data_IF_382382533706
#
_entry.id   IF_382382533706
#
_cell.length_a   1.000
_cell.length_b   1.000
_cell.length_c   1.000
_cell.angle_alpha   90.00
_cell.angle_beta   90.00
_cell.angle_gamma   90.00
#
_symmetry.space_group_name_H-M   'P 1'
#
loop_
_entity.id
_entity.type
_entity.pdbx_description
1 polymer ?
#
# COMPACT_ATOMS: atom_id res chain seq x y z
N UNK A 1 -29.59 -10.33 34.53
CA UNK A 1 -28.48 -10.65 34.33
C UNK A 1 -28.19 -10.34 32.81
N UNK A 2 -27.75 -9.33 32.92
CA UNK A 2 -27.16 -8.46 31.24
C UNK A 2 -26.63 -10.00 30.07
N UNK A 3 -26.99 -9.92 29.34
CA UNK A 3 -26.66 -10.89 28.29
C UNK A 3 -26.22 -9.55 26.94
N UNK A 4 -24.65 -9.95 27.40
CA UNK A 4 -23.83 -8.96 26.15
C UNK A 4 -24.04 -9.50 25.17
N UNK A 5 -24.68 -9.14 23.73
CA UNK A 5 -24.01 -9.84 22.66
C UNK A 5 -23.12 -8.89 22.33
N UNK A 6 -21.85 -10.07 22.54
CA UNK A 6 -20.89 -9.26 20.95
C UNK A 6 -21.04 -9.36 19.88
N UNK A 7 -21.42 -8.18 19.80
CA UNK A 7 -21.52 -7.70 18.11
C UNK A 7 -19.93 -7.72 17.30
N UNK A 8 -19.41 -8.92 17.11
CA UNK A 8 -18.42 -8.93 16.51
C UNK A 8 -18.16 -8.99 14.84
N UNK A 9 -18.57 -7.97 13.90
CA UNK A 9 -18.72 -7.97 12.38
C UNK A 9 -17.86 -9.25 11.93
N UNK A 10 -18.76 -10.02 11.41
CA UNK A 10 -17.27 -11.33 10.69
C UNK A 10 -17.37 -10.63 9.64
N UNK A 11 -16.39 -9.85 8.49
CA UNK A 11 -16.49 -9.30 7.87
C UNK A 11 -16.48 -10.73 7.07
N UNK A 12 -17.67 -11.19 6.13
CA UNK A 12 -17.60 -11.79 4.95
C UNK A 12 -16.54 -11.66 3.93
N UNK A 13 -15.61 -12.66 3.40
CA UNK A 13 -14.66 -12.28 2.60
C UNK A 13 -15.45 -12.29 1.25
N UNK A 14 -15.32 -11.40 0.55
CA UNK A 14 -15.90 -10.91 -1.06
C UNK A 14 -15.45 -12.60 -1.90
N UNK A 15 -16.24 -12.63 -2.69
CA UNK A 15 -16.09 -13.10 -3.81
C UNK A 15 -14.77 -13.21 -4.74
N UNK A 16 -14.36 -13.76 -5.45
CA UNK A 16 -13.66 -13.54 -6.75
C UNK A 16 -13.96 -12.57 -7.74
N UNK A 17 -15.02 -12.54 -8.29
CA UNK A 17 -16.23 -11.75 -8.68
C UNK A 17 -16.56 -10.64 -8.36
N UNK A 18 -16.34 -10.46 -7.26
CA UNK A 18 -17.04 -9.72 -6.41
C UNK A 18 -15.72 -7.92 -6.51
N UNK A 19 -15.08 -8.94 -6.08
CA UNK A 19 -13.32 -8.50 -6.55
C UNK A 19 -12.60 -8.00 -7.54
N UNK A 20 -13.14 -8.56 -8.58
CA UNK A 20 -12.97 -8.44 -10.00
C UNK A 20 -13.85 -7.22 -10.25
N UNK A 21 -14.93 -7.33 -10.36
CA UNK A 21 -16.02 -6.34 -10.54
C UNK A 21 -15.40 -5.27 -9.93
N UNK A 22 -15.16 -4.70 -8.47
CA UNK A 22 -14.81 -3.78 -7.97
C UNK A 22 -13.40 -3.01 -8.76
N UNK A 23 -11.99 -3.72 -9.17
CA UNK A 23 -11.10 -3.83 -9.56
C UNK A 23 -11.41 -2.94 -11.07
N UNK A 24 -12.35 -3.97 -12.02
CA UNK A 24 -12.76 -3.12 -13.22
C UNK A 24 -13.42 -1.72 -13.02
N UNK A 25 -14.05 -1.47 -12.04
CA UNK A 25 -14.61 -0.05 -11.84
C UNK A 25 -13.30 0.70 -11.53
N UNK A 26 -12.50 0.35 -11.15
CA UNK A 26 -11.53 1.38 -10.09
C UNK A 26 -10.37 1.44 -11.67
N UNK A 27 -10.40 0.22 -12.54
CA UNK A 27 -9.55 1.14 -13.52
C UNK A 27 -9.96 1.66 -14.50
N UNK A 28 -11.63 1.43 -14.85
CA UNK A 28 -12.27 2.49 -15.55
C UNK A 28 -12.18 3.92 -14.94
N UNK A 29 -11.97 3.95 -13.82
CA UNK A 29 -12.01 5.77 -13.52
C UNK A 29 -10.66 5.87 -13.37
N UNK A 30 -9.31 5.12 -13.64
CA UNK A 30 -7.69 5.99 -13.46
C UNK A 30 -7.51 6.41 -14.70
N UNK A 31 -6.13 7.62 -15.38
CA UNK A 31 -5.68 7.73 -16.16
C UNK A 31 -4.89 6.96 -17.02
N UNK A 32 -4.36 6.93 -18.01
CA UNK A 32 -3.35 6.01 -18.30
C UNK A 32 -1.96 6.15 -17.28
N UNK A 33 -1.79 7.31 -16.78
CA UNK A 33 -0.08 7.62 -16.56
C UNK A 33 -0.70 7.08 -14.97
N UNK A 34 -1.87 7.55 -13.78
CA UNK A 34 -1.57 6.42 -12.42
C UNK A 34 -1.90 4.93 -13.00
N UNK A 35 -2.60 4.09 -14.00
CA UNK A 35 -2.06 2.54 -14.28
C UNK A 35 -0.58 2.31 -14.55
N UNK A 36 -0.06 3.04 -15.19
CA UNK A 36 1.22 3.11 -15.44
C UNK A 36 2.14 3.37 -14.01
N UNK A 37 1.41 4.17 -13.30
CA UNK A 37 1.82 4.51 -11.33
C UNK A 37 1.91 3.22 -10.69
N UNK A 38 0.58 2.81 -10.87
CA UNK A 38 0.43 1.43 -10.34
C UNK A 38 1.15 0.01 -10.23
N UNK A 39 2.13 0.21 -11.53
CA UNK A 39 3.39 -0.97 -11.91
C UNK A 39 4.44 0.01 -11.38
N UNK A 40 4.80 0.92 -10.85
CA UNK A 40 5.77 1.56 -10.51
C UNK A 40 6.09 0.86 -8.66
N UNK A 41 7.34 0.95 -8.89
CA UNK A 41 8.22 0.62 -7.68
C UNK A 41 9.24 1.37 -6.68
N UNK A 42 8.70 2.70 -6.02
CA UNK A 42 9.73 3.57 -5.72
C UNK A 42 10.18 3.69 -4.61
N UNK A 43 11.37 4.33 -4.47
CA UNK A 43 12.63 4.17 -2.90
C UNK A 43 11.77 5.13 -1.80
N UNK A 44 11.76 4.76 -0.84
CA UNK A 44 11.39 5.31 0.31
C UNK A 44 12.31 5.87 1.17
N UNK A 45 13.91 5.72 0.56
CA UNK A 45 15.05 6.12 1.79
C UNK A 45 15.35 7.56 1.03
N UNK A 46 15.61 8.41 1.60
CA UNK A 46 15.82 10.04 1.43
C UNK A 46 17.11 9.76 0.49
N UNK A 47 17.94 9.01 0.44
CA UNK A 47 19.68 8.92 -0.05
C UNK A 47 19.10 8.26 -1.26
N UNK A 48 17.92 7.29 -2.06
CA UNK A 48 16.92 6.90 -3.16
C UNK A 48 17.70 8.08 -4.34
N UNK A 49 18.46 7.57 -5.44
CA UNK A 49 18.30 8.43 -6.37
C UNK A 49 16.90 8.89 -7.12
N UNK A 50 16.34 10.22 -7.38
CA UNK A 50 15.43 10.40 -8.19
C UNK A 50 14.46 11.37 -7.30
N UNK A 51 13.01 11.70 -7.77
CA UNK A 51 12.47 12.56 -7.12
C UNK A 51 11.93 11.78 -5.33
N UNK A 52 11.32 12.71 -5.18
CA UNK A 52 10.84 11.70 -3.28
C UNK A 52 9.64 11.16 -3.58
N UNK A 53 9.78 9.80 -2.55
CA UNK A 53 9.01 8.90 -3.00
C UNK A 53 7.33 10.28 -2.53
N UNK A 54 7.29 11.06 -1.80
CA UNK A 54 6.11 11.78 -1.51
C UNK A 54 5.39 12.67 -2.64
N UNK A 55 6.20 13.12 -3.26
CA UNK A 55 5.83 13.86 -4.64
C UNK A 55 5.30 12.88 -5.48
N UNK A 56 6.02 11.48 -5.96
CA UNK A 56 5.72 10.71 -6.69
C UNK A 56 4.00 10.06 -6.18
N UNK A 57 3.85 9.85 -5.29
CA UNK A 57 3.01 9.43 -4.86
C UNK A 57 1.81 10.38 -4.91
N UNK A 58 2.19 11.23 -4.58
CA UNK A 58 0.80 12.37 -4.36
C UNK A 58 0.00 12.40 -5.70
N UNK A 59 1.38 11.87 -6.97
CA UNK A 59 0.81 12.32 -8.60
C UNK A 59 0.12 10.76 -9.08
N UNK A 60 0.24 9.74 -7.84
CA UNK A 60 -0.14 8.63 -8.27
C UNK A 60 0.49 7.71 -9.27
N UNK A 61 1.92 8.01 -8.97
CA UNK A 61 3.07 7.52 -9.68
C UNK A 61 3.69 6.37 -8.98
N UNK A 62 2.96 5.61 -8.29
CA UNK A 62 3.48 4.41 -7.77
C UNK A 62 2.67 3.72 -6.67
N UNK A 63 2.76 2.69 -7.14
CA UNK A 63 1.86 1.27 -6.65
C UNK A 63 2.83 0.18 -5.17
N UNK A 64 3.62 0.89 -5.20
CA UNK A 64 4.56 -0.16 -3.84
C UNK A 64 5.32 0.56 -3.55
N UNK A 65 6.17 0.60 -2.31
CA UNK A 65 7.90 1.26 -1.98
C UNK A 65 8.38 0.44 -1.17
N UNK A 66 10.01 0.45 -1.93
CA UNK A 66 10.84 -0.62 -1.20
C UNK A 66 12.03 0.38 -0.35
N UNK A 67 12.69 0.06 0.64
CA UNK A 67 13.66 0.78 1.65
C UNK A 67 13.39 1.32 2.85
N UNK A 68 11.90 1.16 3.12
CA UNK A 68 11.62 1.81 4.22
C UNK A 68 11.17 0.77 5.22
N UNK A 69 12.27 1.49 6.52
CA UNK A 69 12.07 0.20 7.44
C UNK A 69 11.33 1.16 9.17
N UNK A 70 10.70 2.12 9.06
CA UNK A 70 10.43 2.85 9.91
C UNK A 70 9.20 2.89 9.58
N UNK A 71 8.59 3.03 11.06
CA UNK A 71 6.52 2.90 11.25
C UNK A 71 6.07 4.54 11.43
N UNK A 72 6.72 4.81 11.86
CA UNK A 72 6.28 6.19 11.16
C UNK A 72 5.93 6.70 9.78
N UNK A 73 7.56 6.69 9.64
CA UNK A 73 6.92 6.90 7.62
C UNK A 73 6.45 6.15 6.60
N UNK A 74 5.96 4.89 7.16
CA UNK A 74 4.99 3.92 6.68
C UNK A 74 3.68 4.96 6.37
N UNK A 75 3.41 5.21 8.19
CA UNK A 75 2.06 5.77 8.00
C UNK A 75 1.82 7.08 7.44
N UNK A 76 2.93 7.73 7.58
CA UNK A 76 3.10 9.24 6.51
C UNK A 76 2.96 9.00 4.77
N UNK A 77 3.54 7.85 4.30
CA UNK A 77 3.30 7.69 2.84
C UNK A 77 2.26 7.03 2.69
N UNK A 78 1.73 5.86 3.41
CA UNK A 78 0.51 5.67 3.64
C UNK A 78 -0.63 6.79 3.61
N UNK A 79 -0.50 7.57 4.34
CA UNK A 79 -1.35 8.70 4.74
C UNK A 79 -1.62 9.68 3.08
N UNK A 80 -0.23 10.04 2.72
CA UNK A 80 -0.22 10.76 0.86
C UNK A 80 -0.82 9.76 0.28
N UNK A 81 -0.67 8.38 -0.11
CA UNK A 81 -1.23 7.57 -0.51
C UNK A 81 -3.28 7.78 -0.94
N UNK A 82 -3.25 7.95 0.51
CA UNK A 82 -4.97 7.59 0.70
C UNK A 82 -5.64 9.12 0.38
N UNK A 83 -5.12 10.27 1.28
CA UNK A 83 -5.72 11.14 1.29
C UNK A 83 -5.42 12.21 0.50
N UNK A 84 -4.10 12.34 -0.41
CA UNK A 84 -3.82 13.33 -1.66
C UNK A 84 -3.34 13.00 -3.37
N UNK A 85 -3.38 11.33 -2.85
CA UNK A 85 -3.37 10.59 -4.60
C UNK A 85 -4.72 10.56 -5.03
N UNK A 86 -4.99 11.15 -6.39
CA UNK A 86 -5.67 11.25 -7.12
C UNK A 86 -7.48 10.00 -7.04
N UNK A 87 -6.42 8.55 -7.03
CA UNK A 87 -7.43 7.24 -7.17
C UNK A 87 -7.48 7.05 -5.10
N UNK A 88 -6.66 7.44 -4.49
CA UNK A 88 -6.77 6.85 -2.97
C UNK A 88 -6.10 5.61 -2.62
N UNK A 89 -5.76 5.11 -4.06
CA UNK A 89 -5.02 3.60 -3.77
C UNK A 89 -3.79 3.18 -2.80
N UNK A 90 -3.93 2.66 -1.88
CA UNK A 90 -3.14 2.25 -0.96
C UNK A 90 -1.92 1.70 -1.39
N UNK A 91 -1.04 1.97 -0.33
CA UNK A 91 0.83 1.51 -1.07
C UNK A 91 1.50 -0.37 -0.43
N UNK A 92 1.38 -0.57 -1.34
CA UNK A 92 2.31 -1.76 -0.82
C UNK A 92 3.37 -1.38 -0.32
N UNK A 93 3.81 -2.30 0.99
CA UNK A 93 5.51 -1.78 1.47
C UNK A 93 6.17 -3.16 1.53
N UNK A 94 7.40 -2.95 0.89
CA UNK A 94 8.50 -4.08 0.54
C UNK A 94 9.65 -4.31 1.44
N UNK A 95 10.19 -5.36 2.18
CA UNK A 95 11.29 -5.26 2.08
C UNK A 95 11.84 -6.59 1.86
N UNK A 96 12.87 -6.62 2.43
CA UNK A 96 14.19 -8.18 1.87
C UNK A 96 14.44 -9.19 3.27
N UNK A 97 13.18 -9.18 3.71
CA UNK A 97 12.96 -9.89 4.98
C UNK A 97 13.27 -11.10 4.63
N UNK A 98 14.90 -11.88 4.43
CA UNK A 98 15.23 -12.72 3.87
C UNK A 98 15.71 -14.06 4.80
N UNK A 99 16.23 -13.21 6.01
CA UNK A 99 16.14 -14.54 7.05
C UNK A 99 15.78 -13.96 8.63
N UNK A 100 15.08 -12.98 8.58
CA UNK A 100 14.64 -12.80 9.68
C UNK A 100 14.62 -11.10 9.61
N UNK A 101 13.64 -10.14 10.45
CA UNK A 101 13.81 -8.94 10.64
C UNK A 101 14.13 -8.13 11.66
N UNK A 102 13.45 -7.89 12.85
CA UNK A 102 14.50 -7.75 14.00
C UNK A 102 14.88 -8.92 14.77
N UNK A 103 14.47 -10.60 14.73
CA UNK A 103 14.88 -11.65 15.24
C UNK A 103 15.32 -12.25 13.85
N UNK A 104 16.81 -12.25 13.89
CA UNK A 104 17.87 -12.76 12.78
C UNK A 104 18.16 -14.34 12.96
N UNK A 105 17.55 -15.16 11.64
CA UNK A 105 18.42 -16.75 12.32
C UNK A 105 19.57 -16.91 11.04
N UNK A 106 20.03 -18.03 10.93
CA UNK A 106 20.89 -18.61 10.01
C UNK A 106 21.01 -17.63 8.30
N UNK A 107 22.19 -17.38 7.50
CA UNK A 107 21.89 -17.54 6.31
C UNK A 107 21.08 -18.79 5.59
N UNK A 108 20.17 -18.59 4.36
CA UNK A 108 20.12 -19.22 3.92
C UNK A 108 20.87 -20.27 3.04
#
# INVERSE_FOLDING_TARGET
MNTMKRSGTETAVSTESEVAARVETLLGQMSLVEKIGQLNQVGGVAFAPGPKAEDQIRVGGAGSVLWVNDTKRFNELQKIAVEESPSGIPLLFALDVIHGYRTIFPVP
#
